data_IF_131719963816
#
_entry.id   IF_131719963816
#
_cell.length_a   1.000
_cell.length_b   1.000
_cell.length_c   1.000
_cell.angle_alpha   90.00
_cell.angle_beta   90.00
_cell.angle_gamma   90.00
#
_symmetry.space_group_name_H-M   'P 1'
#
loop_
_entity.id
_entity.type
_entity.pdbx_description
1 polymer ?
#
# COMPACT_ATOMS: atom_id res chain seq x y z
N UNK A 1 -12.27 -2.76 1.80
CA UNK A 1 -11.32 -3.45 2.50
C UNK A 1 -10.79 -4.87 1.56
N UNK A 2 -11.34 -5.92 1.35
CA UNK A 2 -10.14 -7.04 0.56
C UNK A 2 -9.34 -6.63 -0.34
N UNK A 3 -9.59 -5.57 -1.08
CA UNK A 3 -8.93 -5.08 -2.11
C UNK A 3 -7.85 -4.96 -1.44
N UNK A 4 -7.72 -3.87 -0.33
CA UNK A 4 -6.51 -3.11 0.37
C UNK A 4 -5.88 -4.43 1.07
N UNK A 5 -6.43 -5.53 1.51
CA UNK A 5 -5.38 -6.55 1.79
C UNK A 5 -4.77 -7.13 1.11
N UNK A 6 -5.41 -7.58 -0.67
CA UNK A 6 -4.63 -8.32 -1.66
C UNK A 6 -3.70 -7.36 -1.90
N UNK A 7 -3.64 -5.89 -2.11
CA UNK A 7 -2.77 -5.09 -2.40
C UNK A 7 -1.53 -5.09 -1.21
N UNK A 8 -1.81 -4.74 -0.23
CA UNK A 8 -1.29 -5.17 0.84
C UNK A 8 0.20 -6.46 0.58
N UNK A 9 -0.54 -7.16 0.85
CA UNK A 9 -0.11 -8.87 0.49
C UNK A 9 0.83 -8.98 -0.73
N UNK A 10 0.37 -8.55 -1.80
CA UNK A 10 0.88 -8.91 -3.02
C UNK A 10 2.37 -7.55 -2.90
N UNK A 11 1.96 -6.66 -2.58
CA UNK A 11 3.34 -5.19 -2.42
C UNK A 11 4.24 -6.23 -1.11
N UNK A 12 3.99 -6.75 -0.43
CA UNK A 12 5.07 -7.23 0.91
C UNK A 12 5.87 -8.32 0.48
N UNK A 13 4.87 -9.13 -0.24
CA UNK A 13 5.69 -10.35 -1.02
C UNK A 13 6.51 -10.02 -2.16
N UNK A 14 5.91 -9.04 -3.16
CA UNK A 14 6.95 -8.53 -4.58
C UNK A 14 7.51 -7.64 -3.92
N UNK A 15 8.03 -6.76 -3.24
CA UNK A 15 8.89 -5.47 -2.77
C UNK A 15 10.09 -6.32 -1.28
N UNK A 16 9.64 -7.37 -0.82
CA UNK A 16 10.52 -7.89 0.13
C UNK A 16 10.43 -6.67 1.13
N UNK A 17 8.83 -6.60 1.37
CA UNK A 17 9.05 -5.55 2.34
C UNK A 17 9.29 -5.84 4.00
N UNK A 18 10.04 -4.37 4.47
CA UNK A 18 10.32 -5.18 5.88
C UNK A 18 9.01 -5.50 6.89
N UNK A 19 8.35 -4.15 6.62
CA UNK A 19 7.12 -3.52 7.31
C UNK A 19 5.90 -2.54 6.53
N UNK A 20 4.89 -2.86 6.59
CA UNK A 20 4.23 -1.71 6.55
C UNK A 20 3.31 -1.20 7.56
N UNK A 21 2.86 0.31 7.45
CA UNK A 21 2.44 0.63 8.75
C UNK A 21 0.75 1.25 7.95
N UNK A 22 -0.07 1.10 8.52
CA UNK A 22 -1.74 1.46 8.41
C UNK A 22 -1.48 2.48 9.07
N UNK A 23 -2.04 3.67 8.64
CA UNK A 23 -2.57 4.87 9.77
C UNK A 23 -4.56 5.49 9.37
N UNK A 24 -4.78 6.43 9.76
CA UNK A 24 -5.74 6.90 9.61
C UNK A 24 -7.12 6.01 9.80
N UNK A 25 -8.38 5.86 9.43
CA UNK A 25 -9.79 5.66 9.78
C UNK A 25 -8.99 4.19 9.54
N UNK A 26 -8.75 3.68 8.53
CA UNK A 26 -8.53 2.39 8.13
C UNK A 26 -7.99 1.86 9.33
N UNK A 27 -6.66 2.27 10.06
CA UNK A 27 -6.00 1.39 11.15
C UNK A 27 -7.08 1.62 12.34
N UNK A 28 -8.06 2.81 12.35
CA UNK A 28 -9.23 2.85 13.57
C UNK A 28 -10.21 1.53 13.39
N UNK A 29 -10.37 1.21 12.56
CA UNK A 29 -11.66 0.52 12.19
C UNK A 29 -13.15 1.06 11.75
N UNK A 30 -12.69 2.49 11.06
CA UNK A 30 -14.02 3.15 11.11
C UNK A 30 -13.98 3.76 9.30
N UNK A 31 -13.07 3.12 9.02
CA UNK A 31 -13.18 3.12 7.48
C UNK A 31 -14.05 3.72 6.51
N UNK A 32 -14.90 4.35 5.57
CA UNK A 32 -15.84 4.71 4.95
C UNK A 32 -15.65 4.92 3.47
N UNK A 33 -16.34 5.13 2.48
CA UNK A 33 -16.24 5.09 1.05
C UNK A 33 -15.50 7.08 0.96
N UNK A 34 -15.40 7.74 1.90
CA UNK A 34 -14.60 9.19 1.76
C UNK A 34 -13.09 8.96 2.44
N UNK A 35 -13.13 7.74 2.77
CA UNK A 35 -11.95 7.62 3.77
C UNK A 35 -10.45 7.17 2.87
N UNK A 36 -9.46 8.40 3.17
CA UNK A 36 -8.17 8.16 2.26
C UNK A 36 -7.55 6.72 3.12
N UNK A 37 -6.32 6.45 2.61
CA UNK A 37 -5.87 5.37 2.78
C UNK A 37 -4.31 5.94 2.98
N UNK A 38 -3.83 5.99 4.09
CA UNK A 38 -2.54 6.34 4.73
C UNK A 38 -1.27 5.06 4.80
N UNK A 39 -0.47 4.97 4.29
CA UNK A 39 0.44 3.87 4.37
C UNK A 39 2.19 4.72 4.93
N UNK A 40 2.70 3.63 5.86
CA UNK A 40 4.37 4.31 5.64
C UNK A 40 4.87 2.50 5.20
N UNK A 41 5.49 2.32 4.43
CA UNK A 41 6.35 0.90 3.66
C UNK A 41 7.75 1.25 3.94
N UNK A 42 8.25 0.42 4.56
CA UNK A 42 9.91 0.23 4.50
C UNK A 42 10.05 -0.96 3.74
N UNK A 43 11.03 -0.85 2.76
CA UNK A 43 11.49 -1.77 1.59
C UNK A 43 12.72 -1.39 1.53
N UNK A 44 13.68 -2.15 1.26
CA UNK A 44 15.12 -2.73 0.76
C UNK A 44 15.12 -2.47 -1.23
N UNK A 45 13.81 -2.58 -1.50
CA UNK A 45 13.95 -3.03 -3.46
C UNK A 45 13.05 -2.15 -4.06
N UNK A 46 12.60 -0.98 -3.52
CA UNK A 46 11.48 -0.05 -3.88
C UNK A 46 13.00 1.24 -4.73
N UNK A 47 14.22 0.99 -4.23
CA UNK A 47 14.96 1.94 -4.82
C UNK A 47 14.63 3.37 -4.54
N UNK A 48 15.69 4.66 -5.36
CA UNK A 48 15.57 6.26 -4.43
C UNK A 48 14.73 7.05 -5.32
N UNK A 49 14.36 6.59 -6.34
CA UNK A 49 13.45 7.88 -7.21
C UNK A 49 12.14 7.25 -6.88
N UNK A 50 11.72 8.91 -6.74
CA UNK A 50 10.26 8.89 -6.64
C UNK A 50 9.11 8.49 -7.70
N UNK A 51 9.59 8.58 -8.65
CA UNK A 51 8.51 8.32 -10.03
C UNK A 51 8.63 6.86 -10.35
N UNK A 52 9.80 6.01 -9.82
CA UNK A 52 9.54 4.68 -10.16
C UNK A 52 9.10 4.18 -8.62
N UNK A 53 8.98 4.63 -7.58
CA UNK A 53 8.34 4.29 -6.37
C UNK A 53 7.04 4.61 -6.73
N UNK A 54 6.34 5.63 -6.98
CA UNK A 54 5.18 5.65 -7.90
C UNK A 54 4.62 4.39 -8.90
N UNK A 55 5.00 4.72 -9.68
CA UNK A 55 4.88 3.78 -11.17
C UNK A 55 5.32 1.92 -10.08
N UNK A 56 5.64 1.61 -9.17
CA UNK A 56 5.55 0.34 -8.53
C UNK A 56 4.47 0.49 -7.62
N UNK A 57 3.80 1.29 -6.75
CA UNK A 57 2.99 1.51 -6.60
C UNK A 57 1.64 1.10 -7.27
N UNK A 58 1.51 1.79 -8.45
CA UNK A 58 0.10 2.23 -9.29
C UNK A 58 -0.15 0.94 -9.75
N UNK A 59 1.18 -0.16 -10.20
CA UNK A 59 1.03 -1.28 -10.93
C UNK A 59 1.30 -2.59 -10.11
N UNK A 60 0.55 -2.64 -8.75
CA UNK A 60 0.24 -3.68 -7.70
C UNK A 60 -0.91 -4.42 -7.94
N UNK A 61 -1.97 -3.57 -8.16
CA UNK A 61 -3.72 -4.16 -8.70
C UNK A 61 -3.83 -3.93 -9.55
N UNK A 62 -4.37 -4.22 -10.59
CA UNK A 62 -5.22 -3.85 -11.71
C UNK A 62 -6.91 -3.21 -11.26
N UNK A 63 -6.85 -1.84 -11.13
CA UNK A 63 -7.81 -1.36 -11.02
C UNK A 63 -7.62 -0.65 -9.14
N UNK A 64 -6.23 0.06 -9.31
CA UNK A 64 -5.91 0.54 -8.01
C UNK A 64 -6.27 -0.46 -6.37
N UNK A 65 -6.49 0.89 -5.61
CA UNK A 65 -7.09 0.21 -3.98
C UNK A 65 -8.25 1.45 -3.12
N UNK A 66 -8.93 1.03 -3.65
CA UNK A 66 -10.53 1.25 -3.22
C UNK A 66 -10.91 1.22 -1.76
#
# INVERSE_FOLDING_TARGET
MENLKLFLKTFFEKYSTEFIILFGSSAKGNFNYRSDIDLLIVSNTLGDDYFERLYKMQTITPGGID
#
